data_IF_072208021890
#
_entry.id   IF_072208021890
#
_cell.length_a   1.000
_cell.length_b   1.000
_cell.length_c   1.000
_cell.angle_alpha   90.00
_cell.angle_beta   90.00
_cell.angle_gamma   90.00
#
_symmetry.space_group_name_H-M   'P 1'
#
loop_
_entity.id
_entity.type
_entity.pdbx_description
1 polymer ?
#
# COMPACT_ATOMS: atom_id res chain seq x y z
N UNK A 1 10.10 -11.64 -6.56
CA UNK A 1 10.52 -12.56 -5.06
C UNK A 1 11.52 -11.14 -4.21
N UNK A 2 12.42 -10.34 -4.61
CA UNK A 2 12.84 -9.62 -4.00
C UNK A 2 12.26 -8.69 -3.08
N UNK A 3 11.53 -7.97 -3.60
CA UNK A 3 10.32 -7.12 -3.30
C UNK A 3 9.57 -7.74 -1.75
N UNK A 4 9.40 -9.07 -1.82
CA UNK A 4 9.04 -10.00 -0.82
C UNK A 4 10.02 -10.18 0.39
N UNK A 5 11.08 -10.79 0.07
CA UNK A 5 12.37 -10.67 1.03
C UNK A 5 12.11 -9.50 1.70
N UNK A 6 12.35 -8.46 0.60
CA UNK A 6 12.27 -6.81 1.35
C UNK A 6 11.21 -6.75 2.23
N UNK A 7 10.17 -6.78 1.60
CA UNK A 7 8.52 -6.39 3.32
C UNK A 7 8.98 -7.49 4.35
N UNK A 8 9.41 -8.88 4.11
CA UNK A 8 9.64 -9.86 5.29
C UNK A 8 10.72 -8.93 6.33
N UNK A 9 11.72 -8.40 5.56
CA UNK A 9 12.82 -7.91 6.72
C UNK A 9 12.21 -6.78 7.55
N UNK A 10 11.74 -5.76 6.67
CA UNK A 10 11.39 -4.56 6.56
C UNK A 10 9.76 -4.69 7.91
N UNK A 11 9.09 -5.56 7.80
CA UNK A 11 8.07 -6.32 8.83
C UNK A 11 8.05 -6.92 10.12
N UNK A 12 9.09 -7.86 9.99
CA UNK A 12 10.04 -8.81 11.26
C UNK A 12 9.53 -8.17 12.57
N UNK A 13 9.95 -6.60 12.47
CA UNK A 13 10.02 -6.10 13.92
C UNK A 13 8.60 -5.94 14.28
N UNK A 14 7.53 -5.70 13.50
CA UNK A 14 6.23 -5.03 13.65
C UNK A 14 5.47 -5.76 14.77
N UNK A 15 4.38 -5.83 15.83
CA UNK A 15 3.72 -6.30 16.57
C UNK A 15 2.86 -7.30 15.48
N UNK A 16 2.54 -8.28 15.86
CA UNK A 16 1.72 -9.15 14.54
C UNK A 16 1.89 -10.36 13.86
N UNK A 17 2.76 -9.57 12.97
CA UNK A 17 3.57 -9.45 11.68
C UNK A 17 4.21 -11.05 11.77
N UNK A 18 3.46 -11.62 11.11
CA UNK A 18 3.85 -13.03 10.42
C UNK A 18 4.84 -12.79 8.97
N UNK A 19 6.10 -13.64 8.87
CA UNK A 19 6.30 -13.91 7.91
C UNK A 19 6.29 -14.51 6.39
N UNK A 20 5.45 -14.26 5.56
CA UNK A 20 5.23 -14.43 4.48
C UNK A 20 5.89 -15.83 3.48
N UNK A 21 4.93 -16.86 3.31
CA UNK A 21 5.67 -17.93 3.09
C UNK A 21 5.60 -18.07 1.56
N UNK A 22 6.50 -18.97 0.63
CA UNK A 22 6.50 -18.75 -0.53
C UNK A 22 5.44 -19.11 -1.74
N UNK A 23 4.31 -19.84 -0.86
CA UNK A 23 2.86 -20.00 -1.36
C UNK A 23 1.63 -18.81 -0.84
N UNK A 24 2.19 -18.28 -0.30
CA UNK A 24 1.23 -16.82 -0.46
C UNK A 24 1.92 -16.03 -0.96
N UNK A 25 3.31 -15.31 -1.15
CA UNK A 25 3.89 -14.69 -2.54
C UNK A 25 3.64 -15.06 -3.52
N UNK A 26 3.77 -16.03 -3.75
CA UNK A 26 3.00 -16.90 -5.54
C UNK A 26 1.51 -16.36 -5.55
N UNK A 27 0.71 -16.62 -4.55
CA UNK A 27 -0.70 -16.09 -5.01
C UNK A 27 -0.64 -14.55 -4.93
N UNK A 28 -0.17 -14.14 -4.02
CA UNK A 28 -0.31 -12.12 -4.50
C UNK A 28 0.16 -11.96 -5.50
N UNK A 29 1.33 -12.28 -6.11
CA UNK A 29 2.34 -12.19 -7.43
C UNK A 29 1.23 -12.80 -8.41
N UNK A 30 -0.10 -13.73 -8.81
CA UNK A 30 -0.51 -13.89 -8.94
C UNK A 30 -1.92 -13.00 -9.15
N UNK A 31 -2.30 -12.68 -8.03
CA UNK A 31 -3.17 -11.98 -8.35
C UNK A 31 -3.27 -10.64 -8.99
N UNK A 32 -2.20 -9.92 -7.99
CA UNK A 32 -1.58 -8.60 -8.19
C UNK A 32 -1.51 -7.97 -8.98
N UNK A 33 -0.14 -8.60 -9.54
CA UNK A 33 0.68 -8.13 -10.70
C UNK A 33 -0.11 -7.73 -11.90
N UNK A 34 -0.94 -8.26 -12.35
CA UNK A 34 -2.09 -8.06 -13.81
C UNK A 34 -3.13 -7.38 -13.59
N UNK A 35 -3.42 -6.61 -12.30
CA UNK A 35 -4.46 -5.73 -12.05
C UNK A 35 -3.21 -4.09 -11.54
N UNK A 36 -1.88 -4.62 -11.18
CA UNK A 36 -1.06 -3.07 -10.88
C UNK A 36 -0.76 -2.26 -12.29
N UNK A 37 -0.85 -1.29 -11.93
CA UNK A 37 0.05 0.23 -12.75
C UNK A 37 1.31 0.06 -12.58
N UNK A 38 2.20 -0.41 -13.09
CA UNK A 38 3.66 -0.14 -12.93
C UNK A 38 4.16 0.96 -12.75
N UNK A 39 3.79 2.53 -12.98
CA UNK A 39 3.71 3.68 -12.65
C UNK A 39 3.73 3.85 -11.01
N UNK A 40 2.65 3.32 -10.65
CA UNK A 40 2.08 3.58 -9.21
C UNK A 40 3.29 2.46 -8.61
N UNK A 41 3.92 1.67 -8.85
CA UNK A 41 4.83 0.94 -8.39
C UNK A 41 6.37 1.66 -8.31
N UNK A 42 7.11 2.02 -7.23
CA UNK A 42 8.58 2.06 -7.08
C UNK A 42 9.31 2.03 -6.18
N UNK A 43 10.73 1.25 -7.23
CA UNK A 43 11.69 0.94 -6.39
C UNK A 43 12.90 1.76 -5.94
N UNK A 44 13.25 1.35 -5.45
CA UNK A 44 15.04 2.32 -4.93
C UNK A 44 16.27 1.04 -4.73
N UNK A 45 16.55 1.04 -5.57
CA UNK A 45 18.17 0.23 -5.14
C UNK A 45 19.24 1.26 -4.33
N UNK A 46 20.49 0.14 -4.26
CA UNK A 46 21.50 1.15 -3.35
C UNK A 46 22.70 1.17 -4.93
N UNK A 47 23.87 1.79 -4.61
CA UNK A 47 24.96 1.37 -5.32
C UNK A 47 25.19 -0.18 -5.73
N UNK A 48 24.68 -1.05 -5.05
CA UNK A 48 25.30 -2.43 -5.57
C UNK A 48 23.87 -3.08 -5.99
N UNK A 49 22.91 -2.28 -6.75
CA UNK A 49 21.94 -2.43 -7.59
C UNK A 49 20.91 -3.64 -5.96
N UNK A 50 21.02 -3.28 -4.93
CA UNK A 50 20.33 -4.08 -4.12
C UNK A 50 18.54 -3.35 -3.71
N UNK A 51 17.94 -3.91 -3.62
CA UNK A 51 16.53 -3.29 -3.55
C UNK A 51 16.60 -3.05 -1.76
N UNK A 52 16.26 -1.86 -1.65
CA UNK A 52 16.44 -0.98 -0.43
C UNK A 52 14.68 -0.82 -0.56
N UNK A 53 14.04 -0.09 -0.81
CA UNK A 53 12.72 0.32 -0.65
C UNK A 53 11.70 -0.10 -1.93
N UNK A 54 10.35 -0.27 -1.71
CA UNK A 54 9.70 -0.42 -2.43
C UNK A 54 8.12 0.60 -1.60
N UNK A 55 7.34 0.91 -3.33
CA UNK A 55 6.30 1.54 -2.42
C UNK A 55 5.02 0.95 -3.80
N UNK A 56 4.57 0.89 -3.04
CA UNK A 56 3.20 -0.12 -4.25
C UNK A 56 1.54 0.80 -3.66
N UNK A 57 1.13 1.48 -4.90
CA UNK A 57 -0.21 2.11 -4.67
C UNK A 57 -1.12 1.71 -6.18
N UNK A 58 -2.15 1.56 -5.47
CA UNK A 58 -3.37 1.74 -6.73
C UNK A 58 -4.90 2.34 -6.23
N UNK A 59 -5.66 2.07 -7.76
CA UNK A 59 -6.57 3.34 -7.63
C UNK A 59 -7.63 2.30 -6.45
N UNK A 60 -8.50 3.15 -5.95
CA UNK A 60 -9.14 2.73 -3.98
C UNK A 60 -10.09 1.98 -4.95
N UNK A 61 -10.57 0.87 -4.55
CA UNK A 61 -12.08 0.37 -5.09
C UNK A 61 -12.77 0.23 -4.46
N UNK A 62 -12.91 1.23 -3.07
CA UNK A 62 -13.93 1.17 -1.73
C UNK A 62 -15.00 1.86 -2.83
N UNK A 63 -14.96 2.99 -3.67
CA UNK A 63 -16.23 3.38 -4.49
C UNK A 63 -17.07 2.15 -5.19
N UNK A 64 -16.18 1.61 -5.97
CA UNK A 64 -16.36 0.63 -6.77
C UNK A 64 -17.56 -0.66 -5.67
N UNK A 65 -16.54 -1.16 -5.02
CA UNK A 65 -17.38 -2.18 -3.57
C UNK A 65 -18.53 -1.73 -3.32
N UNK A 66 -19.01 -0.26 -2.98
CA UNK A 66 -19.54 0.54 -2.36
C UNK A 66 -21.04 0.62 -3.26
N UNK A 67 -21.04 0.65 -4.76
CA UNK A 67 -21.81 0.56 -5.85
C UNK A 67 -22.64 -0.98 -5.82
N UNK A 68 -21.02 -1.59 -5.73
CA UNK A 68 -21.68 -3.08 -6.02
C UNK A 68 -22.63 -3.63 -4.73
N UNK A 69 -22.67 -2.82 -4.13
CA UNK A 69 -23.09 -3.74 -2.62
C UNK A 69 -22.25 -5.01 -2.05
N UNK A 70 -21.03 -4.63 -2.73
CA UNK A 70 -20.09 -5.88 -2.55
C UNK A 70 -20.31 -7.36 -3.01
N UNK A 71 -21.04 -7.52 -4.19
CA UNK A 71 -21.34 -8.24 -5.38
C UNK A 71 -21.21 -8.16 -6.54
N UNK A 72 -20.29 -9.35 -6.85
CA UNK A 72 -19.67 -9.12 -8.17
C UNK A 72 -20.50 -9.36 -9.37
N UNK A 73 -22.01 -10.00 -9.66
CA UNK A 73 -22.97 -10.37 -10.35
C UNK A 73 -24.31 -9.59 -9.96
N UNK A 74 -25.16 -9.09 -10.82
CA UNK A 74 -25.09 -9.06 -11.98
C UNK A 74 -23.89 -7.83 -12.53
N UNK A 75 -23.87 -6.94 -12.36
CA UNK A 75 -22.94 -5.46 -13.03
C UNK A 75 -22.03 -5.23 -12.20
N UNK A 76 -21.17 -5.97 -10.52
CA UNK A 76 -20.68 -5.32 -9.87
C UNK A 76 -19.09 -5.08 -10.73
N UNK A 77 -18.83 -6.42 -11.34
CA UNK A 77 -17.64 -6.59 -12.11
C UNK A 77 -17.54 -5.60 -13.03
N UNK A 78 -18.08 -4.53 -13.41
CA UNK A 78 -18.39 -3.30 -14.57
C UNK A 78 -17.91 -2.29 -12.99
N UNK A 79 -17.96 -2.25 -12.22
CA UNK A 79 -17.89 -0.93 -11.24
C UNK A 79 -16.14 -1.26 -11.09
N UNK A 80 -16.16 -2.52 -11.08
CA UNK A 80 -14.44 -2.88 -10.04
C UNK A 80 -13.78 -2.77 -11.78
N UNK A 81 -13.94 -3.10 -12.76
CA UNK A 81 -13.08 -2.51 -14.09
C UNK A 81 -13.24 -1.42 -14.49
N UNK A 82 -13.94 -0.58 -14.31
CA UNK A 82 -14.08 0.66 -14.54
C UNK A 82 -13.25 1.58 -13.23
N UNK A 83 -13.00 1.36 -12.45
CA UNK A 83 -12.38 1.80 -11.48
C UNK A 83 -10.72 1.40 -11.82
N UNK A 84 -10.42 -0.22 -11.67
CA UNK A 84 -9.01 -0.48 -12.25
C UNK A 84 -8.59 0.26 -13.94
N UNK A 85 -9.10 0.02 -14.50
CA UNK A 85 -8.79 0.72 -16.15
C UNK A 85 -9.16 1.89 -16.48
N UNK A 86 -10.00 2.60 -15.86
CA UNK A 86 -10.96 4.10 -16.56
C UNK A 86 -10.15 4.94 -15.17
N UNK A 87 -8.94 5.08 -14.38
CA UNK A 87 -8.62 5.89 -13.52
C UNK A 87 -8.48 6.91 -13.87
N UNK A 88 -8.37 7.88 -14.71
CA UNK A 88 -8.58 9.28 -14.84
C UNK A 88 -10.39 9.82 -13.51
N UNK A 89 -10.90 8.92 -13.32
CA UNK A 89 -12.11 9.04 -12.81
C UNK A 89 -12.13 8.76 -11.01
N UNK A 90 -10.95 7.71 -10.89
CA UNK A 90 -10.54 7.40 -9.03
C UNK A 90 -10.34 9.39 -9.02
N UNK A 91 -11.12 9.45 -7.75
CA UNK A 91 -10.21 10.42 -7.20
C UNK A 91 -9.09 10.41 -5.52
N UNK A 92 -9.51 9.21 -5.20
CA UNK A 92 -8.60 7.95 -4.08
C UNK A 92 -7.77 6.97 -5.10
N UNK A 93 -6.57 7.12 -4.22
CA UNK A 93 -5.42 6.08 -4.45
C UNK A 93 -5.11 5.49 -2.71
N UNK A 94 -5.23 3.95 -2.99
CA UNK A 94 -4.51 3.06 -1.47
C UNK A 94 -3.37 3.02 -1.87
N UNK A 95 -2.85 3.54 -0.65
CA UNK A 95 -1.33 2.86 -0.43
C UNK A 95 -1.20 1.84 0.10
N UNK A 96 -0.77 0.50 -0.56
CA UNK A 96 -1.07 -0.61 -0.48
C UNK A 96 0.05 -0.99 0.53
N UNK A 97 1.30 -0.15 0.08
CA UNK A 97 2.80 -1.10 0.85
C UNK A 97 3.78 0.19 0.37
N UNK A 98 4.20 0.30 1.43
CA UNK A 98 5.55 1.12 1.91
C UNK A 98 6.76 0.01 2.41
N UNK A 99 7.97 -0.49 2.01
CA UNK A 99 8.76 -1.05 3.21
C UNK A 99 10.07 -0.51 2.72
N UNK A 100 11.03 -0.51 3.78
CA UNK A 100 12.20 0.28 3.26
C UNK A 100 13.53 -0.40 4.64
N UNK A 101 14.16 -1.05 3.69
CA UNK A 101 15.03 -2.39 4.73
C UNK A 101 15.61 -1.51 5.96
N UNK A 102 15.91 -1.95 7.06
CA UNK A 102 16.16 -1.55 7.98
C UNK A 102 16.95 -0.68 8.14
N UNK A 103 18.31 -0.44 7.74
CA UNK A 103 19.67 0.22 7.71
C UNK A 103 19.64 1.08 7.01
N UNK A 104 18.81 1.47 6.05
CA UNK A 104 17.87 2.52 5.34
C UNK A 104 16.76 3.23 5.80
N UNK A 105 16.46 3.08 6.94
CA UNK A 105 15.00 3.90 7.41
C UNK A 105 16.14 5.51 8.18
N UNK A 106 14.75 5.72 8.29
CA UNK A 106 15.35 7.29 8.96
C UNK A 106 16.63 8.03 8.10
N UNK A 107 17.17 7.81 6.71
CA UNK A 107 17.73 8.71 5.91
C UNK A 107 17.34 9.12 4.63
N UNK A 108 16.00 9.25 4.35
CA UNK A 108 14.96 9.78 3.87
C UNK A 108 14.74 9.42 2.85
N UNK A 109 15.03 7.88 2.59
CA UNK A 109 14.62 7.10 1.16
C UNK A 109 13.06 6.67 1.30
N UNK A 110 12.12 7.04 2.46
CA UNK A 110 10.70 7.20 2.44
C UNK A 110 10.29 8.29 1.32
N UNK A 111 11.25 9.57 1.74
CA UNK A 111 10.97 10.99 0.74
C UNK A 111 10.81 11.05 -0.50
N UNK A 112 12.32 9.88 -1.18
CA UNK A 112 12.44 9.83 -2.04
C UNK A 112 11.26 9.29 -3.28
N UNK A 113 11.06 8.35 -2.40
CA UNK A 113 9.87 7.33 -2.69
C UNK A 113 8.53 8.27 -3.28
N UNK A 114 8.16 9.12 -1.91
CA UNK A 114 7.18 9.79 -2.39
C UNK A 114 7.37 11.09 -3.34
N UNK A 115 8.33 11.36 -3.54
CA UNK A 115 9.03 12.78 -4.41
C UNK A 115 8.81 11.94 -5.33
N UNK A 116 8.94 10.36 -6.30
CA UNK A 116 8.74 10.25 -7.66
C UNK A 116 6.94 9.80 -7.49
N UNK A 117 6.60 9.34 -6.66
CA UNK A 117 5.21 8.72 -6.68
C UNK A 117 4.15 10.53 -6.76
N UNK A 118 4.19 11.04 -5.92
CA UNK A 118 3.25 12.25 -6.02
C UNK A 118 3.14 12.38 -7.11
N UNK A 119 4.36 13.02 -8.42
CA UNK A 119 3.89 13.44 -9.56
C UNK A 119 3.32 12.46 -10.36
N UNK A 120 2.92 11.10 -10.21
CA UNK A 120 2.09 10.23 -11.20
C UNK A 120 0.83 10.83 -10.54
N UNK A 121 0.94 10.35 -9.32
CA UNK A 121 -0.42 9.99 -8.95
C UNK A 121 -1.44 11.53 -9.20
N UNK A 122 -0.99 12.58 -9.53
CA UNK A 122 -0.81 14.29 -10.10
C UNK A 122 -1.57 13.96 -11.20
N UNK A 123 -0.67 13.34 -11.71
CA UNK A 123 -1.07 12.76 -13.46
C UNK A 123 -2.20 11.75 -13.84
N UNK A 124 -2.27 11.48 -12.79
CA UNK A 124 -3.30 10.03 -13.17
C UNK A 124 -4.61 11.18 -12.78
N UNK A 125 -4.65 12.00 -11.92
CA UNK A 125 -5.66 12.85 -11.37
C UNK A 125 -6.51 12.28 -10.08
N UNK A 126 -5.49 11.82 -9.37
CA UNK A 126 -5.70 11.20 -8.13
C UNK A 126 -5.55 12.67 -6.96
N UNK A 127 -6.64 12.56 -6.79
CA UNK A 127 -6.77 13.94 -5.36
C UNK A 127 -6.37 13.59 -3.68
N UNK A 128 -6.47 12.71 -3.58
CA UNK A 128 -6.55 11.69 -2.51
C UNK A 128 -5.87 10.90 -2.27
N UNK A 129 -5.04 10.07 -1.28
CA UNK A 129 -4.14 8.44 -0.29
C UNK A 129 -5.05 8.55 0.28
N UNK A 130 -5.30 7.31 0.51
CA UNK A 130 -5.73 6.60 1.76
C UNK A 130 -4.22 5.70 2.14
N UNK A 131 -4.13 5.55 3.61
CA UNK A 131 -3.21 4.90 4.10
C UNK A 131 -3.61 3.55 4.32
N UNK A 132 -3.55 2.68 4.37
CA UNK A 132 -3.68 1.27 5.60
C UNK A 132 -3.50 1.60 6.84
N UNK A 133 -4.12 0.50 7.84
CA UNK A 133 -4.37 0.59 9.67
C UNK A 133 -2.89 0.72 9.49
N UNK A 134 -2.64 1.87 10.69
CA UNK A 134 -0.98 1.70 11.19
C UNK A 134 -1.18 1.53 12.77
N UNK A 135 -0.42 0.44 13.35
CA UNK A 135 -0.19 0.11 14.57
C UNK A 135 -0.05 1.55 15.22
N UNK A 136 -1.01 2.36 16.34
CA UNK A 136 -0.63 3.44 16.94
C UNK A 136 0.29 3.34 18.00
N UNK A 137 1.29 1.97 18.04
CA UNK A 137 3.02 2.01 18.41
C UNK A 137 3.59 2.63 17.38
N UNK A 138 3.15 2.89 16.08
CA UNK A 138 4.52 2.74 14.89
C UNK A 138 4.48 4.34 14.79
N UNK A 139 5.19 4.96 16.10
CA UNK A 139 5.32 6.46 15.81
C UNK A 139 6.36 7.14 14.90
N UNK A 140 7.03 6.00 14.13
CA UNK A 140 8.22 6.59 12.90
C UNK A 140 6.87 6.38 11.45
N UNK A 141 6.38 5.80 11.55
CA UNK A 141 5.23 5.86 10.21
C UNK A 141 4.46 7.01 10.18
N UNK A 142 3.89 6.61 11.59
CA UNK A 142 3.06 8.32 11.66
C UNK A 142 3.49 9.78 11.91
N UNK A 143 4.88 9.90 11.91
CA UNK A 143 5.90 11.11 11.94
C UNK A 143 6.24 11.43 10.62
N UNK A 144 5.93 10.47 9.49
CA UNK A 144 5.93 10.75 8.15
C UNK A 144 5.08 11.38 7.44
N UNK A 145 3.49 11.57 8.16
CA UNK A 145 2.34 11.98 7.92
C UNK A 145 2.37 13.49 7.79
N UNK A 146 3.60 14.16 9.08
CA UNK A 146 3.20 15.00 9.63
C UNK A 146 3.64 16.44 8.33
N UNK A 147 4.41 15.80 7.18
CA UNK A 147 4.62 16.61 6.41
C UNK A 147 3.72 17.07 5.10
N UNK A 148 2.23 16.16 5.59
CA UNK A 148 1.08 16.34 4.30
C UNK A 148 -0.07 16.75 5.30
N UNK A 149 -0.74 17.31 4.46
CA UNK A 149 -1.81 17.60 4.65
C UNK A 149 -3.01 15.83 5.20
N UNK A 150 -3.42 15.77 6.40
CA UNK A 150 -3.50 14.13 6.70
C UNK A 150 -5.08 14.13 7.20
N UNK A 151 -5.56 13.32 7.43
CA UNK A 151 -7.14 13.48 8.38
C UNK A 151 -7.58 12.10 8.79
N UNK A 152 -6.79 11.92 10.20
CA UNK A 152 -7.24 10.66 10.27
C UNK A 152 -8.92 10.06 10.71
N UNK A 153 -9.41 9.38 9.76
CA UNK A 153 -10.72 9.12 9.87
C UNK A 153 -11.08 7.86 10.28
N UNK A 154 -10.51 7.18 10.34
CA UNK A 154 -10.45 5.69 10.96
C UNK A 154 -9.70 5.57 12.03
N UNK A 155 -10.45 4.43 12.80
CA UNK A 155 -9.80 3.78 14.41
C UNK A 155 -10.46 2.34 14.25
N UNK A 156 -9.43 1.19 14.47
CA UNK A 156 -9.61 -0.10 14.78
C UNK A 156 -8.95 -0.31 16.49
N UNK A 157 -9.38 -1.67 16.85
CA UNK A 157 -9.04 -1.44 18.11
C UNK A 157 -9.30 -3.21 18.16
N UNK A 158 -8.29 -3.90 18.13
CA UNK A 158 -8.50 -5.69 18.44
C UNK A 158 -8.68 -5.68 20.26
N UNK A 159 -9.13 -6.36 20.55
CA UNK A 159 -9.28 -6.80 22.77
C UNK A 159 -9.14 -8.17 22.99
N UNK A 160 -8.37 -8.66 23.61
CA UNK A 160 -8.52 -9.84 24.38
C UNK A 160 -9.13 -10.13 25.16
N UNK A 161 -10.00 -11.19 25.47
CA UNK A 161 -10.66 -11.56 26.47
C UNK A 161 -10.73 -12.91 27.09
N UNK A 162 -10.12 -13.03 28.10
CA UNK A 162 -10.01 -14.44 28.82
C UNK A 162 -11.23 -15.14 29.22
N UNK A 163 -11.46 -16.45 28.44
CA UNK A 163 -12.71 -17.10 28.81
C UNK A 163 -12.49 -18.10 29.27
N UNK A 164 -13.24 -18.12 30.82
CA UNK A 164 -12.99 -18.80 32.02
C UNK A 164 -13.94 -20.04 31.86
#
# INVERSE_FOLDING_TARGET
QAIFELINEAYTPLYGYSALTQRQIDQYVKMYLPILDLRMVKLITDQDDQLVAVGISMPSLSEALQKSHGRLLPFGWYYLLKALFFKRRAKMLDLLLVAVKPEYQNKGVNALLFSDLIPVYQQLGFEYAESNPELELNGKVQAQWEYFRTEQHKRRRAFIKEIG
#
